data_IF_302984541076
#
_entry.id   IF_302984541076
#
_cell.length_a   1.000
_cell.length_b   1.000
_cell.length_c   1.000
_cell.angle_alpha   90.00
_cell.angle_beta   90.00
_cell.angle_gamma   90.00
#
_symmetry.space_group_name_H-M   'P 1'
#
loop_
_entity.id
_entity.type
_entity.pdbx_description
1 polymer ?
#
# COMPACT_ATOMS: atom_id res chain seq x y z
N UNK A 1 1.57 9.31 17.62
CA UNK A 1 0.41 8.40 17.86
C UNK A 1 0.37 8.14 18.91
N UNK A 2 0.90 7.55 20.22
CA UNK A 2 0.55 6.93 21.41
C UNK A 2 -0.09 8.79 22.59
N UNK A 3 0.46 9.62 21.87
CA UNK A 3 -0.35 10.70 22.07
C UNK A 3 -2.27 11.01 21.73
N UNK A 4 -1.90 10.62 20.92
CA UNK A 4 -3.19 10.41 20.16
C UNK A 4 -4.53 9.55 21.18
N UNK A 5 -3.84 8.17 21.38
CA UNK A 5 -4.66 7.01 21.99
C UNK A 5 -5.05 7.54 23.25
N UNK A 6 -4.34 8.33 24.02
CA UNK A 6 -4.61 9.23 25.51
C UNK A 6 -5.27 10.42 25.20
N UNK A 7 -5.73 11.11 24.05
CA UNK A 7 -6.45 12.12 24.24
C UNK A 7 -8.26 11.92 23.81
N UNK A 8 -8.17 12.29 24.87
CA UNK A 8 -10.02 12.19 25.36
C UNK A 8 -10.76 13.30 24.48
N UNK A 9 -10.31 14.09 23.59
CA UNK A 9 -10.56 15.20 22.75
C UNK A 9 -11.11 14.48 21.47
N UNK A 10 -10.12 13.95 21.33
CA UNK A 10 -10.03 13.53 19.64
C UNK A 10 -10.67 12.24 19.40
N UNK A 11 -11.63 12.00 18.35
CA UNK A 11 -11.63 10.56 18.21
C UNK A 11 -11.21 10.14 16.50
N UNK A 12 -10.50 10.87 16.09
CA UNK A 12 -9.81 11.24 14.80
C UNK A 12 -8.55 11.39 14.61
N UNK A 13 -7.76 11.27 14.08
CA UNK A 13 -6.67 11.16 13.29
C UNK A 13 -6.30 10.93 12.02
N UNK A 14 -5.78 12.10 11.28
CA UNK A 14 -4.87 12.06 10.00
C UNK A 14 -3.31 11.79 10.22
N UNK A 15 -2.71 10.73 9.12
CA UNK A 15 -1.64 10.99 8.70
C UNK A 15 -1.32 11.33 7.18
N UNK A 16 -0.73 12.38 7.00
CA UNK A 16 -0.44 12.51 5.31
C UNK A 16 0.76 12.71 5.08
N UNK A 17 1.09 13.06 4.17
CA UNK A 17 2.14 13.52 3.33
C UNK A 17 2.46 12.56 2.12
N UNK A 18 3.54 12.79 1.16
CA UNK A 18 3.91 12.29 -0.31
C UNK A 18 3.96 10.46 -0.50
N UNK A 19 3.12 10.39 -1.56
CA UNK A 19 3.48 8.58 -1.66
C UNK A 19 4.80 8.40 -1.62
N UNK A 20 4.83 7.74 -1.47
CA UNK A 20 6.59 6.53 -1.02
C UNK A 20 6.85 7.05 0.13
N UNK A 21 6.11 7.87 1.20
CA UNK A 21 6.91 8.45 2.56
C UNK A 21 7.09 7.45 3.49
N UNK A 22 6.53 6.55 3.07
CA UNK A 22 6.30 5.35 4.48
C UNK A 22 5.18 4.93 5.31
N UNK A 23 4.15 6.10 5.16
CA UNK A 23 3.07 6.15 6.17
C UNK A 23 2.30 4.60 6.34
N UNK A 24 2.27 3.89 5.39
CA UNK A 24 1.71 2.39 6.03
C UNK A 24 2.77 1.32 6.25
N UNK A 25 4.26 1.65 6.38
CA UNK A 25 5.01 1.10 6.76
C UNK A 25 4.84 1.42 8.43
N UNK A 26 4.82 3.15 8.71
CA UNK A 26 4.88 3.33 10.03
C UNK A 26 3.86 3.14 10.72
N UNK A 27 2.52 3.43 10.08
CA UNK A 27 1.13 2.82 10.95
C UNK A 27 1.39 0.86 11.00
N UNK A 28 1.83 0.23 9.91
CA UNK A 28 2.29 -1.34 10.18
C UNK A 28 3.19 -1.59 11.79
N UNK A 29 4.29 -0.81 12.03
CA UNK A 29 4.75 -0.85 12.86
C UNK A 29 4.53 -0.35 13.84
N UNK A 30 3.79 0.38 14.01
CA UNK A 30 2.95 1.23 15.54
C UNK A 30 2.24 0.32 15.58
N UNK A 31 1.39 -0.11 14.83
CA UNK A 31 0.19 -1.20 15.13
C UNK A 31 0.38 -2.34 16.21
N UNK A 32 1.56 -3.28 15.61
CA UNK A 32 2.56 -4.31 16.30
C UNK A 32 2.86 -3.90 17.55
N UNK A 33 3.33 -3.04 17.67
CA UNK A 33 3.44 -2.24 19.50
C UNK A 33 1.91 -2.19 19.99
N UNK A 34 1.03 -1.87 19.31
CA UNK A 34 -0.28 -1.38 19.98
C UNK A 34 -0.87 -3.47 20.79
N UNK A 35 -0.88 -3.94 19.27
CA UNK A 35 -1.51 -5.35 19.48
C UNK A 35 -0.84 -6.08 20.72
N UNK A 36 0.54 -5.86 20.86
CA UNK A 36 1.42 -6.84 21.60
C UNK A 36 1.39 -6.17 23.14
N UNK A 37 0.99 -4.78 23.21
CA UNK A 37 0.26 -4.13 24.82
C UNK A 37 -0.96 -4.52 25.09
N UNK A 38 -1.50 -4.67 24.03
CA UNK A 38 -3.31 -5.74 24.12
C UNK A 38 -3.84 -4.96 25.38
N UNK A 39 -4.06 -3.78 25.41
CA UNK A 39 -4.95 -2.54 25.81
C UNK A 39 -6.22 -2.24 24.35
N UNK A 40 -5.43 -2.51 23.43
CA UNK A 40 -6.48 -1.66 22.34
C UNK A 40 -6.89 -3.25 21.85
N UNK A 41 -8.49 -3.15 21.16
CA UNK A 41 -8.62 -3.83 20.45
C UNK A 41 -8.68 -3.23 18.98
N UNK A 42 -8.00 -3.93 17.57
CA UNK A 42 -7.55 -3.03 16.76
C UNK A 42 -8.00 -4.29 15.25
N UNK A 43 -8.60 -3.10 14.62
CA UNK A 43 -9.28 -3.24 13.19
C UNK A 43 -8.47 -2.72 12.04
N UNK A 44 -7.66 -2.98 11.44
CA UNK A 44 -6.94 -2.34 10.45
C UNK A 44 -7.07 -2.45 9.23
N UNK A 45 -6.94 -1.80 7.63
CA UNK A 45 -7.62 -2.16 6.83
C UNK A 45 -6.27 -1.30 5.68
N UNK A 46 -5.46 -1.60 5.21
CA UNK A 46 -4.48 -1.41 4.18
C UNK A 46 -5.12 -1.44 3.01
N UNK A 47 -5.42 -0.34 2.49
CA UNK A 47 -5.96 -0.26 0.82
C UNK A 47 -4.93 -1.00 -0.30
N UNK A 48 -3.33 -0.99 0.02
CA UNK A 48 -2.71 -1.68 -0.81
C UNK A 48 -2.51 -3.15 -0.77
N UNK A 49 -3.36 -3.62 0.77
CA UNK A 49 -2.77 -4.97 0.72
C UNK A 49 -4.53 -5.56 0.89
N UNK A 50 -5.51 -4.84 0.06
CA UNK A 50 -6.79 -5.32 0.00
C UNK A 50 -6.91 -6.20 -1.01
N UNK A 51 -7.74 -7.11 -1.45
CA UNK A 51 -7.95 -7.60 -2.57
C UNK A 51 -9.39 -7.15 -3.13
N UNK A 52 -10.17 -7.27 -2.02
CA UNK A 52 -11.73 -6.88 -1.76
C UNK A 52 -11.41 -5.51 -2.04
N UNK A 53 -12.50 -4.64 -2.85
CA UNK A 53 -12.52 -3.66 -3.48
C UNK A 53 -12.38 -2.53 -2.39
N UNK A 54 -11.55 -1.75 -3.02
CA UNK A 54 -11.60 -0.04 -2.38
C UNK A 54 -13.19 0.80 -2.32
N UNK A 55 -13.97 -0.09 -2.20
CA UNK A 55 -15.47 0.10 -2.11
C UNK A 55 -15.61 0.24 -0.66
N UNK A 56 -16.65 1.28 0.06
CA UNK A 56 -16.24 1.71 1.34
C UNK A 56 -17.56 0.60 1.88
N UNK A 57 -18.50 -0.19 1.30
CA UNK A 57 -19.27 -1.20 1.44
C UNK A 57 -18.36 -2.51 1.99
N UNK A 58 -17.61 -2.47 1.02
CA UNK A 58 -16.46 -3.81 1.54
C UNK A 58 -15.76 -3.64 2.65
N UNK A 59 -15.59 -2.32 2.38
CA UNK A 59 -14.90 -1.66 3.98
C UNK A 59 -15.42 -1.94 5.34
N UNK A 60 -16.85 -1.36 5.05
CA UNK A 60 -17.48 -1.70 6.17
C UNK A 60 -17.66 -2.93 6.52
N UNK A 61 -18.11 -3.73 6.22
CA UNK A 61 -18.38 -5.22 5.84
C UNK A 61 -17.24 -5.64 6.48
N UNK A 62 -15.73 -5.66 5.76
CA UNK A 62 -14.68 -6.05 6.88
C UNK A 62 -14.66 -5.33 8.11
N UNK A 63 -14.66 -4.00 8.71
CA UNK A 63 -14.72 -3.78 9.81
C UNK A 63 -15.97 -4.02 11.02
N UNK A 64 -16.90 -4.86 10.43
CA UNK A 64 -18.24 -5.05 10.98
C UNK A 64 -17.95 -6.38 11.95
N UNK A 65 -17.51 -7.13 10.46
CA UNK A 65 -16.94 -8.77 10.48
C UNK A 65 -16.30 -8.41 11.63
N UNK A 66 -14.61 -7.72 11.96
CA UNK A 66 -13.56 -8.06 13.05
C UNK A 66 -14.13 -7.55 14.02
N UNK A 67 -14.77 -6.62 14.45
CA UNK A 67 -15.41 -6.43 15.39
C UNK A 67 -16.35 -7.39 15.83
N UNK A 68 -17.36 -8.34 15.28
CA UNK A 68 -17.99 -9.40 15.70
C UNK A 68 -17.25 -10.14 16.26
N UNK A 69 -16.24 -10.44 15.71
CA UNK A 69 -15.16 -11.18 15.98
C UNK A 69 -14.19 -11.05 17.67
N UNK A 70 -13.86 -9.70 17.70
CA UNK A 70 -13.27 -9.18 18.69
C UNK A 70 -14.00 -8.99 19.85
N UNK A 71 -15.54 -8.82 19.75
CA UNK A 71 -15.96 -9.05 20.79
C UNK A 71 -17.32 -9.80 21.05
N UNK A 72 -17.11 -11.01 20.31
CA UNK A 72 -17.97 -11.78 20.49
C UNK A 72 -19.35 -11.80 20.30
N UNK A 73 -19.91 -10.63 19.19
CA UNK A 73 -20.98 -10.36 18.41
C UNK A 73 -21.23 -11.67 17.35
N UNK A 74 -20.84 -12.50 16.77
CA UNK A 74 -20.72 -13.36 15.67
C UNK A 74 -22.66 -13.86 16.27
N UNK A 75 -23.34 -14.15 17.30
CA UNK A 75 -24.42 -14.28 17.24
C UNK A 75 -25.47 -13.61 16.22
N UNK A 76 -25.49 -11.79 16.21
CA UNK A 76 -26.32 -11.20 15.66
C UNK A 76 -26.92 -11.42 14.31
N UNK A 77 -27.34 -12.56 13.57
CA UNK A 77 -27.53 -13.02 12.45
C UNK A 77 -29.18 -12.85 13.00
N UNK A 78 -29.89 -12.58 13.65
CA UNK A 78 -31.04 -12.63 13.63
C UNK A 78 -31.53 -10.87 13.72
N UNK A 79 -30.82 -9.85 14.23
CA UNK A 79 -30.76 -8.47 14.11
C UNK A 79 -30.47 -8.22 12.57
N UNK A 80 -29.01 -9.09 12.28
CA UNK A 80 -29.07 -8.93 10.68
C UNK A 80 -30.07 -8.97 10.10
N UNK A 81 -30.67 -9.96 9.77
CA UNK A 81 -31.93 -10.44 8.61
C UNK A 81 -32.70 -9.39 9.16
N UNK A 82 -33.03 -9.04 10.14
CA UNK A 82 -34.34 -7.68 10.31
C UNK A 82 -33.58 -6.18 9.58
N UNK A 83 -32.43 -6.00 9.12
CA UNK A 83 -31.67 -4.45 8.96
C UNK A 83 -32.00 -5.20 7.12
N UNK A 84 -31.89 -6.43 6.92
CA UNK A 84 -32.06 -7.04 6.09
C UNK A 84 -32.67 -6.92 4.85
N UNK A 85 -34.30 -7.14 5.71
CA UNK A 85 -35.70 -7.04 5.55
C UNK A 85 -36.09 -6.37 5.61
N UNK A 86 -35.93 -4.92 5.81
CA UNK A 86 -36.36 -3.68 5.78
C UNK A 86 -35.43 -2.71 4.96
N UNK A 87 -34.24 -3.11 4.78
CA UNK A 87 -33.47 -2.21 3.27
C UNK A 87 -33.93 -2.12 2.29
N UNK A 88 -34.14 -1.05 1.68
CA UNK A 88 -34.97 -0.33 0.36
C UNK A 88 -33.45 -0.27 -0.93
N UNK A 89 -32.35 -0.57 -0.29
CA UNK A 89 -31.19 -0.65 -0.58
C UNK A 89 -30.03 -0.98 -0.23
N UNK A 90 -29.53 -2.08 -1.10
CA UNK A 90 -28.39 -3.02 -1.10
C UNK A 90 -27.09 -2.36 -0.65
N UNK A 91 -26.81 -1.27 -0.59
CA UNK A 91 -25.53 -0.09 -0.39
C UNK A 91 -25.79 0.10 0.82
N UNK A 92 -26.91 -0.08 1.61
CA UNK A 92 -27.35 0.59 3.05
C UNK A 92 -26.67 -0.50 3.93
N UNK A 93 -27.26 -1.85 3.30
CA UNK A 93 -27.14 -2.57 4.74
C UNK A 93 -25.93 -2.97 5.59
N UNK A 94 -24.72 -2.53 4.69
CA UNK A 94 -23.32 -2.43 5.74
C UNK A 94 -22.74 -1.46 6.23
N UNK A 95 -23.44 -0.37 6.02
CA UNK A 95 -23.22 0.55 7.22
C UNK A 95 -24.46 0.92 8.23
N UNK A 96 -25.58 0.41 8.15
CA UNK A 96 -26.34 0.07 9.04
C UNK A 96 -25.90 -1.30 10.12
N UNK A 97 -25.16 -2.32 9.44
CA UNK A 97 -24.38 -3.35 10.68
C UNK A 97 -23.42 -2.59 11.29
N UNK A 98 -22.75 -1.44 10.16
CA UNK A 98 -21.93 -1.61 11.29
C UNK A 98 -22.04 -0.09 12.07
N UNK A 99 -23.18 0.40 11.81
CA UNK A 99 -23.85 1.50 13.09
C UNK A 99 -24.02 0.71 13.81
N UNK A 100 -24.83 -0.34 14.02
CA UNK A 100 -25.31 -1.29 14.95
C UNK A 100 -24.52 -1.76 15.90
N UNK A 101 -22.72 -2.02 15.35
CA UNK A 101 -21.95 -2.69 16.16
C UNK A 101 -21.18 -1.45 16.84
N UNK A 102 -21.01 -0.58 16.30
CA UNK A 102 -20.30 0.63 16.46
C UNK A 102 -21.27 1.35 18.15
N UNK A 103 -22.66 1.07 18.16
CA UNK A 103 -23.44 1.13 19.40
C UNK A 103 -23.13 0.31 20.88
N UNK A 104 -23.15 -1.43 19.92
CA UNK A 104 -22.80 -2.27 21.17
C UNK A 104 -21.69 -2.24 21.79
N UNK A 105 -20.54 -1.97 21.47
CA UNK A 105 -19.23 -1.51 21.60
C UNK A 105 -19.12 -0.80 22.62
N UNK A 106 -19.99 -0.08 22.74
CA UNK A 106 -20.00 2.09 23.74
C UNK A 106 -19.28 0.68 25.28
N UNK A 107 -18.42 1.92 25.63
CA UNK A 107 -18.41 0.85 27.53
C UNK A 107 -17.76 0.08 27.03
N UNK A 108 -17.01 -0.55 25.88
CA UNK A 108 -16.48 -1.79 26.18
C UNK A 108 -14.74 -1.58 25.89
N UNK A 109 -14.06 -3.21 26.02
CA UNK A 109 -12.55 -2.63 25.85
C UNK A 109 -12.54 -1.18 24.36
N UNK A 110 -11.42 -0.66 24.18
CA UNK A 110 -10.79 0.93 23.89
C UNK A 110 -11.02 -0.53 22.33
N UNK A 111 -11.30 0.26 20.90
CA UNK A 111 -11.13 0.19 19.81
C UNK A 111 -10.49 0.87 18.91
N UNK A 112 -9.53 0.69 18.19
CA UNK A 112 -8.38 1.38 17.22
C UNK A 112 -8.74 1.29 16.09
N UNK A 113 -9.41 1.65 14.96
CA UNK A 113 -9.57 1.39 13.87
C UNK A 113 -8.58 2.11 12.55
N UNK A 114 -7.96 1.71 11.96
CA UNK A 114 -6.66 2.25 10.75
C UNK A 114 -7.65 2.08 9.70
N UNK A 115 -7.45 3.36 8.82
CA UNK A 115 -7.72 3.42 7.67
C UNK A 115 -6.69 3.43 6.36
N UNK A 116 -5.56 2.64 6.38
CA UNK A 116 -4.64 3.03 5.76
C UNK A 116 -5.07 3.62 3.75
N UNK A 117 -4.64 4.67 3.58
CA UNK A 117 -4.94 5.16 1.57
C UNK A 117 -6.30 5.40 1.59
N UNK A 118 -6.90 6.15 2.44
CA UNK A 118 -8.07 6.93 2.25
C UNK A 118 -8.21 7.52 0.76
N UNK A 119 -7.16 7.74 0.46
CA UNK A 119 -6.91 8.54 -1.35
C UNK A 119 -7.51 7.52 -2.22
N UNK A 120 -7.64 6.40 -1.68
CA UNK A 120 -7.45 5.44 -2.95
C UNK A 120 -9.26 4.65 -2.76
N UNK A 121 -9.68 5.00 -1.76
CA UNK A 121 -11.12 4.58 -1.78
C UNK A 121 -12.52 4.78 -3.53
N UNK A 122 -12.68 3.78 -3.57
CA UNK A 122 -13.55 4.21 -4.90
C UNK A 122 -14.53 4.66 -4.21
N UNK A 123 -15.45 5.90 -5.45
CA UNK A 123 -16.52 6.14 -4.65
C UNK A 123 -17.75 5.88 -5.90
N UNK A 124 -18.28 5.18 -5.93
CA UNK A 124 -19.11 4.43 -6.46
C UNK A 124 -20.62 5.32 -7.15
N UNK A 125 -20.78 5.64 -5.43
CA UNK A 125 -22.10 6.89 -5.16
C UNK A 125 -21.69 7.96 -4.49
N UNK A 126 -20.44 9.06 -4.81
CA UNK A 126 -19.89 9.52 -4.41
C UNK A 126 -20.25 10.24 -2.79
N UNK A 127 -20.65 8.92 -2.60
CA UNK A 127 -20.92 9.14 -0.73
C UNK A 127 -19.09 8.87 0.28
N UNK A 128 -18.21 8.20 -0.56
CA UNK A 128 -17.26 7.95 -0.17
C UNK A 128 -16.30 9.21 0.54
N UNK A 129 -15.88 9.81 -0.44
CA UNK A 129 -15.16 11.17 -0.66
C UNK A 129 -15.61 12.00 0.68
N UNK A 130 -16.82 12.06 1.32
CA UNK A 130 -17.38 12.41 2.53
C UNK A 130 -17.33 11.83 3.73
N UNK A 131 -16.92 10.75 3.99
CA UNK A 131 -16.52 9.75 4.73
C UNK A 131 -18.06 9.65 5.98
N UNK A 132 -19.52 9.90 5.15
CA UNK A 132 -20.56 9.73 5.19
C UNK A 132 -21.40 8.13 5.46
N UNK A 133 -20.53 7.51 5.30
CA UNK A 133 -21.02 6.11 5.06
C UNK A 133 -20.19 5.38 7.05
N UNK A 134 -18.99 6.33 7.48
CA UNK A 134 -18.75 5.73 9.11
C UNK A 134 -19.64 6.42 10.08
N UNK A 135 -20.04 5.67 10.46
CA UNK A 135 -21.18 6.09 11.96
C UNK A 135 -20.50 6.82 12.86
N UNK A 136 -21.40 7.32 13.76
CA UNK A 136 -20.96 7.78 15.20
C UNK A 136 -20.23 7.03 15.52
N UNK A 137 -18.56 6.92 15.83
CA UNK A 137 -18.23 6.01 16.97
C UNK A 137 -18.76 6.50 18.37
N UNK A 138 -19.09 5.53 19.60
CA UNK A 138 -18.67 6.19 20.82
C UNK A 138 -16.93 6.25 21.16
N UNK A 139 -16.69 6.98 22.09
CA UNK A 139 -15.92 7.20 23.03
C UNK A 139 -14.55 6.42 23.26
N UNK A 140 -15.23 5.47 23.11
CA UNK A 140 -14.21 4.02 23.39
C UNK A 140 -13.50 4.26 22.09
N UNK A 141 -13.72 4.37 21.08
CA UNK A 141 -13.41 3.75 19.65
C UNK A 141 -12.36 5.46 19.36
N UNK A 142 -11.33 5.24 18.60
CA UNK A 142 -10.55 5.29 18.19
C UNK A 142 -10.64 5.43 16.74
N UNK A 143 -9.95 6.44 15.73
CA UNK A 143 -10.11 6.23 14.31
C UNK A 143 -8.77 6.93 13.73
N UNK A 144 -8.09 6.16 12.70
CA UNK A 144 -6.47 6.80 12.43
C UNK A 144 -7.10 6.29 10.61
N UNK A 145 -6.61 7.55 9.96
CA UNK A 145 -6.67 7.85 8.31
C UNK A 145 -5.35 8.06 8.35
N UNK A 146 -5.19 7.41 6.69
CA UNK A 146 -3.77 7.90 6.18
C UNK A 146 -4.19 8.20 5.07
N UNK A 147 -3.99 9.31 4.19
CA UNK A 147 -3.62 9.66 2.98
C UNK A 147 -2.81 10.30 2.55
N UNK A 148 -2.79 11.07 0.91
CA UNK A 148 -1.75 11.96 0.47
C UNK A 148 -2.82 13.47 0.69
N UNK A 149 -1.51 14.47 0.38
CA UNK A 149 -1.68 15.35 0.85
C UNK A 149 -2.54 16.98 0.14
N UNK A 150 -2.70 15.97 -1.13
CA UNK A 150 -2.68 16.79 -2.60
C UNK A 150 -4.36 16.16 -2.88
N UNK A 151 -4.68 15.24 -1.75
CA UNK A 151 -6.07 14.44 -2.25
C UNK A 151 -7.21 15.56 -2.35
N UNK A 152 -8.35 15.13 -2.58
CA UNK A 152 -9.76 15.33 -2.40
C UNK A 152 -10.24 14.99 -0.97
N UNK A 153 -9.57 13.86 -0.85
CA UNK A 153 -9.99 13.33 0.95
C UNK A 153 -9.35 14.45 1.74
N UNK A 154 -8.07 15.10 1.67
CA UNK A 154 -7.62 15.68 2.77
C UNK A 154 -8.69 17.39 2.84
N UNK A 155 -9.52 17.46 1.94
CA UNK A 155 -9.90 18.73 2.58
C UNK A 155 -11.06 18.56 3.20
N UNK A 156 -11.77 16.81 3.05
CA UNK A 156 -12.59 16.49 3.67
C UNK A 156 -12.47 16.82 5.07
N UNK A 157 -11.30 15.75 5.37
CA UNK A 157 -10.34 16.19 7.07
C UNK A 157 -10.13 17.48 7.51
N UNK A 158 -9.91 18.11 6.49
CA UNK A 158 -9.37 19.56 6.61
C UNK A 158 -11.20 20.41 7.30
N UNK A 159 -12.40 20.07 6.82
CA UNK A 159 -13.36 20.90 6.79
C UNK A 159 -13.77 20.45 8.38
N UNK A 160 -13.43 18.97 8.04
CA UNK A 160 -14.06 18.32 9.80
C UNK A 160 -13.17 18.22 10.84
N UNK A 161 -11.98 19.68 10.85
CA UNK A 161 -11.26 20.05 11.85
C UNK A 161 -10.12 18.36 12.52
N UNK A 162 -9.87 17.66 11.70
CA UNK A 162 -9.55 16.20 12.32
C UNK A 162 -7.91 17.05 12.62
N UNK A 163 -7.42 16.40 13.82
CA UNK A 163 -5.97 16.92 13.70
C UNK A 163 -4.84 16.07 12.82
N UNK A 164 -4.01 16.60 12.52
CA UNK A 164 -3.39 15.94 11.50
C UNK A 164 -1.71 15.90 11.81
N UNK A 165 -1.20 14.32 10.91
CA UNK A 165 0.22 14.58 11.41
C UNK A 165 0.73 14.60 10.34
N UNK A 166 1.97 15.28 9.57
CA UNK A 166 2.92 15.25 8.50
C UNK A 166 3.75 13.97 8.29
N UNK A 167 3.96 12.56 7.57
CA UNK A 167 5.07 12.18 7.34
C UNK A 167 6.07 13.10 6.58
N UNK A 168 7.05 13.08 6.93
CA UNK A 168 8.10 13.43 6.26
C UNK A 168 9.39 12.82 6.02
N UNK A 169 10.31 13.49 5.03
CA UNK A 169 11.38 12.35 4.52
C UNK A 169 12.61 12.71 5.65
N UNK A 170 12.69 10.97 5.80
CA UNK A 170 13.98 10.56 7.02
C UNK A 170 14.95 11.58 6.54
N UNK A 171 15.29 12.01 7.72
CA UNK A 171 16.49 12.63 8.15
C UNK A 171 17.71 11.92 7.60
N UNK A 172 18.61 12.66 7.50
CA UNK A 172 19.88 12.29 6.60
C UNK A 172 20.92 11.40 7.22
N UNK A 173 20.82 11.39 8.81
CA UNK A 173 21.72 10.21 9.97
C UNK A 173 20.08 8.83 10.01
N UNK A 174 19.18 9.07 9.96
CA UNK A 174 18.08 8.04 9.70
C UNK A 174 17.79 7.36 8.49
N UNK A 175 18.51 7.87 7.19
CA UNK A 175 18.41 7.27 5.64
C UNK A 175 19.68 6.56 5.95
N UNK A 176 21.15 7.28 6.48
CA UNK A 176 22.10 6.64 6.88
C UNK A 176 22.34 5.37 7.51
N UNK A 177 21.49 5.47 8.61
CA UNK A 177 21.15 4.22 9.28
C UNK A 177 20.53 3.12 8.62
N UNK A 178 19.51 3.53 7.55
CA UNK A 178 18.41 2.96 7.13
C UNK A 178 19.37 1.97 5.87
N UNK A 179 20.24 2.90 5.32
CA UNK A 179 20.91 2.02 4.73
C UNK A 179 21.85 1.18 5.13
N UNK A 180 22.64 1.33 5.87
CA UNK A 180 23.43 0.33 7.09
C UNK A 180 22.18 -0.74 7.65
N UNK A 181 21.81 -0.73 7.64
CA UNK A 181 20.70 -1.43 8.64
C UNK A 181 19.95 -2.37 7.63
N UNK A 182 20.02 -2.48 6.31
CA UNK A 182 19.43 -2.20 5.20
C UNK A 182 20.55 -3.55 4.52
N UNK A 183 22.08 -3.09 4.50
CA UNK A 183 23.14 -4.43 3.58
C UNK A 183 23.28 -5.17 4.57
N UNK A 184 23.59 -4.80 6.21
CA UNK A 184 24.08 -5.58 7.22
C UNK A 184 22.63 -6.93 7.09
N UNK A 185 21.97 -6.55 6.89
CA UNK A 185 21.09 -8.00 6.55
C UNK A 185 21.00 -8.90 6.10
N UNK A 186 21.87 -8.64 4.51
CA UNK A 186 22.62 -9.38 3.59
C UNK A 186 24.38 -9.35 3.52
N UNK A 187 24.90 -9.17 4.82
CA UNK A 187 26.46 -8.87 4.94
C UNK A 187 26.88 -8.31 3.89
N UNK A 188 26.50 -7.50 3.59
CA UNK A 188 26.99 -6.43 2.87
C UNK A 188 27.52 -5.46 2.96
N UNK A 189 28.50 -4.63 2.47
CA UNK A 189 28.73 -3.12 2.87
C UNK A 189 29.17 -2.54 1.88
N UNK A 190 28.26 -0.98 1.86
CA UNK A 190 28.94 -0.11 0.67
C UNK A 190 30.17 0.81 1.01
N UNK A 191 31.04 1.03 0.26
CA UNK A 191 32.37 1.95 0.92
C UNK A 191 31.54 3.37 0.98
N UNK A 192 32.84 3.94 1.97
CA UNK A 192 31.70 5.67 2.18
C UNK A 192 31.46 6.33 0.96
N UNK A 193 32.32 6.32 0.09
CA UNK A 193 32.32 6.95 -1.54
C UNK A 193 30.78 6.17 -2.18
N UNK A 194 30.50 5.12 -2.13
CA UNK A 194 29.22 5.04 -2.33
C UNK A 194 27.78 5.04 -1.62
N UNK A 195 27.80 5.10 -0.25
CA UNK A 195 27.63 5.42 1.13
C UNK A 195 27.05 7.28 0.58
N UNK A 196 27.88 7.98 0.27
CA UNK A 196 27.78 9.76 0.27
C UNK A 196 26.98 10.08 -1.31
N UNK A 197 27.10 8.73 -2.13
CA UNK A 197 26.44 9.01 -3.60
C UNK A 197 25.30 8.76 -3.28
N UNK A 198 24.74 7.98 -2.34
CA UNK A 198 23.37 7.86 -2.52
C UNK A 198 22.58 8.88 -1.40
N UNK A 199 23.47 9.24 -0.34
CA UNK A 199 23.24 10.26 0.66
C UNK A 199 23.01 11.74 0.17
N UNK A 200 23.81 12.07 -0.86
CA UNK A 200 23.99 12.94 -1.50
C UNK A 200 23.66 13.39 -2.95
N UNK A 201 23.12 12.13 -3.11
CA UNK A 201 22.20 12.12 -4.68
C UNK A 201 21.40 12.89 -4.79
N UNK A 202 20.46 13.17 -5.53
CA UNK A 202 19.32 14.22 -6.20
C UNK A 202 18.36 13.71 -5.41
N UNK A 203 17.32 14.78 -4.89
CA UNK A 203 16.17 14.90 -3.82
C UNK A 203 15.25 13.28 -3.80
N UNK A 204 15.89 12.51 -4.91
CA UNK A 204 14.80 11.59 -5.42
C UNK A 204 15.03 10.52 -4.19
N UNK A 205 16.11 10.52 -3.74
CA UNK A 205 16.89 9.19 -2.77
C UNK A 205 15.78 9.81 -1.12
N UNK A 206 14.95 11.02 -1.32
CA UNK A 206 14.25 10.97 -0.13
C UNK A 206 13.14 11.13 0.10
N UNK A 207 12.63 10.46 -0.77
CA UNK A 207 11.29 9.28 -1.18
C UNK A 207 11.58 7.93 -0.30
N UNK A 208 11.62 7.52 0.26
CA UNK A 208 11.67 6.36 1.27
C UNK A 208 11.68 4.87 0.29
N UNK A 209 10.88 5.06 -0.32
CA UNK A 209 9.94 3.70 -1.40
C UNK A 209 11.58 3.99 -2.68
N UNK A 210 11.69 4.96 -3.41
CA UNK A 210 12.41 5.07 -4.28
C UNK A 210 14.15 4.60 -3.59
N UNK A 211 14.43 5.61 -2.62
CA UNK A 211 15.66 5.06 -1.73
C UNK A 211 15.48 3.11 -1.56
N UNK A 212 14.57 2.67 -1.19
CA UNK A 212 14.48 1.66 -1.33
C UNK A 212 14.44 0.28 -2.37
N UNK A 213 13.70 0.87 -3.21
CA UNK A 213 13.84 0.41 -4.49
C UNK A 213 15.46 0.72 -4.95
N UNK A 214 16.18 1.47 -4.90
CA UNK A 214 17.24 1.80 -5.04
C UNK A 214 18.25 1.09 -4.42
N UNK A 215 18.26 0.53 -3.38
CA UNK A 215 18.94 -0.47 -2.33
C UNK A 215 18.67 -1.99 -2.46
N UNK A 216 17.68 -2.50 -3.27
CA UNK A 216 17.54 -3.43 -3.47
C UNK A 216 17.72 -3.86 -5.04
N UNK A 217 18.18 -2.98 -5.87
CA UNK A 217 18.91 -2.74 -7.14
C UNK A 217 20.28 -3.16 -6.80
N UNK A 218 20.76 -2.23 -5.75
CA UNK A 218 22.22 -2.09 -5.18
C UNK A 218 22.84 -3.75 -4.87
N UNK A 219 21.73 -4.08 -4.35
CA UNK A 219 21.99 -5.44 -3.02
C UNK A 219 22.02 -6.53 -4.50
N UNK A 220 20.92 -6.80 -5.47
CA UNK A 220 21.05 -7.82 -6.71
C UNK A 220 22.40 -7.03 -8.10
N UNK A 221 23.12 -6.61 -7.64
CA UNK A 221 24.06 -5.83 -8.57
C UNK A 221 25.17 -6.87 -8.76
N UNK A 222 25.62 -7.11 -9.52
CA UNK A 222 26.28 -8.89 -9.69
C UNK A 222 27.59 -8.17 -10.15
N UNK A 223 28.00 -7.09 -10.84
CA UNK A 223 29.28 -6.64 -11.28
C UNK A 223 29.89 -5.49 -10.28
N UNK A 224 31.02 -6.15 -9.30
CA UNK A 224 31.46 -5.04 -8.39
C UNK A 224 32.49 -3.99 -9.07
N UNK A 225 32.70 -3.90 -10.17
CA UNK A 225 33.49 -2.73 -10.97
C UNK A 225 32.67 -1.84 -11.51
N UNK A 226 31.95 -2.36 -11.95
CA UNK A 226 31.15 -0.97 -12.42
C UNK A 226 30.05 -0.55 -11.31
N UNK A 227 30.00 -0.93 -9.89
CA UNK A 227 28.51 -0.66 -8.89
C UNK A 227 28.31 1.08 -8.72
N UNK A 228 29.90 1.12 -8.19
CA UNK A 228 29.51 2.59 -7.98
C UNK A 228 29.58 3.58 -9.39
N UNK A 229 29.48 3.66 -10.75
CA UNK A 229 28.70 4.01 -11.47
C UNK A 229 27.69 3.86 -11.86
N UNK A 230 26.77 2.66 -11.61
CA UNK A 230 25.69 1.85 -11.33
C UNK A 230 24.95 3.13 -9.97
N UNK A 231 25.34 3.14 -9.10
CA UNK A 231 25.05 4.17 -8.30
C UNK A 231 25.15 5.79 -8.70
N UNK A 232 26.27 6.46 -9.08
CA UNK A 232 26.12 7.57 -9.51
C UNK A 232 25.10 7.62 -10.78
N UNK A 233 24.62 6.84 -11.45
CA UNK A 233 23.80 6.70 -12.60
C UNK A 233 22.42 6.79 -12.12
N UNK A 234 22.00 6.20 -11.50
CA UNK A 234 20.52 6.24 -10.70
C UNK A 234 20.46 6.93 -9.63
N UNK A 235 21.43 7.67 -8.53
CA UNK A 235 21.07 8.96 -7.84
C UNK A 235 21.40 10.02 -8.78
N UNK A 236 21.62 10.49 -9.79
CA UNK A 236 21.69 11.77 -10.46
C UNK A 236 20.65 11.74 -11.66
N UNK A 237 19.56 11.10 -11.12
CA UNK A 237 18.18 11.28 -11.65
C UNK A 237 17.69 12.18 -11.77
N UNK A 238 16.77 13.29 -13.02
CA UNK A 238 16.21 14.51 -12.57
C UNK A 238 14.89 14.21 -11.13
N UNK A 239 13.98 13.28 -11.74
CA UNK A 239 12.94 13.04 -11.28
C UNK A 239 12.93 11.59 -10.95
N UNK A 240 11.49 11.27 -10.32
CA UNK A 240 11.09 10.19 -9.87
C UNK A 240 10.89 9.36 -10.78
N UNK A 241 9.76 10.09 -12.01
CA UNK A 241 9.59 8.85 -13.01
C UNK A 241 11.14 8.48 -14.00
N UNK A 242 12.23 9.19 -14.18
CA UNK A 242 12.99 9.00 -14.80
C UNK A 242 13.87 7.85 -13.71
N UNK A 243 13.43 7.79 -12.63
CA UNK A 243 14.00 6.43 -11.85
C UNK A 243 13.57 5.23 -12.31
N UNK A 244 12.22 5.35 -11.83
CA UNK A 244 11.34 4.00 -12.17
C UNK A 244 11.66 3.75 -14.10
N UNK A 245 11.30 4.59 -14.78
CA UNK A 245 11.74 4.65 -16.40
C UNK A 245 13.39 3.64 -16.75
N UNK A 246 14.28 4.33 -15.35
CA UNK A 246 15.55 3.71 -16.15
C UNK A 246 15.88 2.26 -15.05
N UNK A 247 15.12 2.40 -14.40
CA UNK A 247 14.57 0.39 -13.36
C UNK A 247 14.07 -0.11 -14.26
N UNK A 248 13.01 0.17 -15.12
CA UNK A 248 12.49 -0.84 -15.73
C UNK A 248 12.95 -1.05 -17.06
N UNK A 249 13.93 -0.31 -17.59
CA UNK A 249 14.76 -0.64 -18.81
C UNK A 249 15.78 -1.36 -18.17
N UNK A 250 16.39 -1.24 -16.84
CA UNK A 250 17.01 -2.48 -16.94
C UNK A 250 16.92 -3.84 -16.52
N UNK A 251 15.33 -3.85 -16.02
CA UNK A 251 14.60 -5.29 -15.86
C UNK A 251 14.80 -5.78 -17.24
N UNK A 252 14.14 -5.00 -18.33
CA UNK A 252 13.94 -5.49 -19.06
C UNK A 252 15.71 -6.04 -20.01
N UNK A 253 16.63 -5.15 -19.91
CA UNK A 253 18.09 -5.78 -20.36
C UNK A 253 18.34 -6.80 -19.43
N UNK A 254 17.74 -7.25 -18.34
CA UNK A 254 18.72 -8.41 -17.36
C UNK A 254 17.21 -9.51 -17.68
N UNK A 255 16.29 -9.67 -18.34
CA UNK A 255 15.03 -10.56 -18.31
C UNK A 255 14.68 -10.81 -19.07
N UNK A 256 14.24 -10.07 -20.25
CA UNK A 256 14.41 -10.08 -21.58
C UNK A 256 15.40 -11.23 -22.14
N UNK A 257 14.66 -12.00 -22.99
CA UNK A 257 15.94 -12.87 -23.68
C UNK A 257 14.96 -12.87 -25.27
N UNK A 258 15.95 -13.58 -26.30
CA UNK A 258 16.02 -13.56 -27.41
C UNK A 258 14.55 -14.25 -28.25
N UNK A 259 14.37 -15.25 -26.95
CA UNK A 259 12.43 -16.19 -26.70
C UNK A 259 12.10 -15.48 -26.63
N UNK A 260 11.90 -14.59 -25.40
CA UNK A 260 10.90 -13.86 -24.89
C UNK A 260 11.42 -11.85 -24.76
N UNK A 261 11.43 -11.36 -25.81
CA UNK A 261 11.86 -10.20 -25.88
C UNK A 261 11.07 -9.19 -24.75
N UNK A 262 9.71 -9.04 -24.79
CA UNK A 262 8.61 -8.53 -24.46
C UNK A 262 8.24 -9.05 -22.85
N UNK A 263 9.40 -10.07 -22.65
CA UNK A 263 9.20 -10.89 -21.03
C UNK A 263 8.61 -9.71 -19.69
N UNK A 264 9.26 -8.59 -19.61
CA UNK A 264 9.51 -8.13 -18.37
C UNK A 264 8.31 -6.87 -18.24
N UNK A 265 7.93 -6.47 -20.03
CA UNK A 265 6.47 -5.63 -20.19
C UNK A 265 5.21 -6.21 -20.49
N UNK A 266 5.43 -7.65 -20.78
CA UNK A 266 4.29 -8.26 -20.86
C UNK A 266 3.37 -9.02 -19.18
N UNK A 267 4.65 -9.46 -18.31
CA UNK A 267 4.04 -9.97 -17.15
C UNK A 267 3.99 -8.49 -16.66
N UNK A 268 4.46 -7.72 -16.19
CA UNK A 268 3.86 -6.38 -15.63
C UNK A 268 3.11 -5.43 -15.58
N UNK A 269 2.67 -5.64 -17.07
CA UNK A 269 1.43 -5.27 -18.22
C UNK A 269 0.17 -5.89 -17.26
N UNK A 270 0.61 -6.96 -17.19
CA UNK A 270 -0.49 -7.72 -16.91
C UNK A 270 -1.03 -8.13 -15.70
N UNK A 271 0.09 -8.16 -14.73
CA UNK A 271 -0.45 -7.91 -13.05
C UNK A 271 -0.75 -6.35 -12.94
N UNK A 272 -0.57 -5.16 -13.68
CA UNK A 272 -1.06 -3.93 -14.03
C UNK A 272 -2.72 -3.58 -14.16
N UNK A 273 -2.98 -5.01 -15.31
CA UNK A 273 -4.65 -4.39 -15.91
C UNK A 273 -5.35 -5.60 -14.97
N UNK A 274 -4.50 -6.16 -14.35
CA UNK A 274 -5.81 -6.88 -13.47
C UNK A 274 -6.16 -6.44 -12.47
N UNK A 275 -7.46 -6.39 -11.65
CA UNK A 275 -8.07 -5.22 -10.78
C UNK A 275 -7.57 -6.07 -9.43
N UNK A 276 -6.86 -7.64 -9.30
CA UNK A 276 -7.49 -8.15 -7.78
C UNK A 276 -6.12 -8.59 -8.15
N UNK A 277 -4.90 -8.56 -9.16
CA UNK A 277 -3.82 -9.50 -9.54
C UNK A 277 -3.75 -10.50 -9.96
N UNK A 278 -3.02 -11.35 -10.15
CA UNK A 278 -2.95 -12.65 -11.47
C UNK A 278 -2.53 -13.85 -10.04
N UNK A 279 -2.85 -14.74 -10.60
CA UNK A 279 -2.19 -16.19 -9.59
C UNK A 279 -0.70 -16.50 -10.99
N UNK A 280 -0.04 -16.92 -10.03
CA UNK A 280 1.24 -17.64 -10.88
C UNK A 280 0.74 -18.44 -12.25
N UNK A 281 -0.33 -19.60 -11.63
CA UNK A 281 -1.49 -20.16 -12.99
C UNK A 281 -1.64 -19.50 -14.06
N UNK A 282 -2.11 -17.79 -13.63
CA UNK A 282 -2.84 -17.23 -14.76
C UNK A 282 -1.83 -16.47 -15.60
N UNK A 283 -0.69 -16.14 -14.78
CA UNK A 283 0.23 -15.14 -15.42
C UNK A 283 1.04 -16.44 -16.62
N UNK A 284 1.66 -17.10 -16.10
CA UNK A 284 1.84 -18.33 -16.73
C UNK A 284 1.09 -19.05 -18.12
N UNK A 285 0.08 -18.62 -17.88
CA UNK A 285 -1.37 -19.18 -19.18
C UNK A 285 -1.22 -17.89 -19.68
N UNK A 286 -1.49 -17.01 -19.33
CA UNK A 286 -1.82 -15.72 -20.64
C UNK A 286 -0.29 -15.20 -21.21
N UNK A 287 0.41 -15.22 -20.15
CA UNK A 287 1.52 -15.15 -20.77
C UNK A 287 2.48 -15.72 -21.82
N UNK A 288 2.19 -17.36 -22.01
CA UNK A 288 3.23 -18.12 -22.96
C UNK A 288 4.48 -18.16 -22.38
N UNK A 289 4.96 -18.08 -21.24
CA UNK A 289 6.44 -17.63 -20.49
C UNK A 289 6.35 -19.12 -19.54
N UNK A 290 7.54 -20.02 -19.90
CA UNK A 290 7.77 -21.02 -18.93
C UNK A 290 8.14 -20.73 -17.53
N UNK A 291 7.31 -21.59 -16.89
CA UNK A 291 7.62 -21.27 -14.89
C UNK A 291 8.82 -21.06 -14.72
N UNK A 292 9.78 -21.43 -15.17
CA UNK A 292 11.55 -20.96 -14.99
C UNK A 292 11.80 -19.77 -15.09
N UNK A 293 11.61 -18.81 -16.10
CA UNK A 293 11.42 -17.94 -16.28
C UNK A 293 10.84 -16.57 -15.87
N UNK A 294 9.47 -17.20 -15.11
CA UNK A 294 8.50 -16.71 -13.81
C UNK A 294 9.28 -16.75 -12.78
N UNK A 295 9.50 -17.79 -12.79
CA UNK A 295 10.31 -17.71 -10.94
C UNK A 295 11.40 -16.67 -10.81
N UNK A 296 12.30 -16.90 -11.80
CA UNK A 296 13.48 -16.14 -11.74
C UNK A 296 13.22 -14.51 -11.44
N UNK A 297 12.36 -14.25 -12.60
CA UNK A 297 11.37 -12.83 -12.51
C UNK A 297 11.06 -12.20 -11.56
N UNK A 298 10.03 -13.56 -10.71
CA UNK A 298 9.51 -12.86 -9.86
C UNK A 298 10.59 -12.75 -8.34
N UNK A 299 11.17 -13.71 -8.27
CA UNK A 299 12.08 -13.91 -6.70
C UNK A 299 12.82 -12.49 -6.75
N UNK A 300 13.48 -12.06 -8.34
CA UNK A 300 14.67 -10.52 -8.03
C UNK A 300 13.26 -9.21 -8.35
N UNK A 301 12.22 -9.61 -8.21
CA UNK A 301 10.91 -8.61 -8.32
C UNK A 301 10.68 -8.44 -6.99
N UNK A 302 10.90 -9.39 -5.72
CA UNK A 302 10.13 -9.34 -4.24
C UNK A 302 10.11 -7.54 -3.68
N UNK A 303 10.92 -6.81 -3.69
CA UNK A 303 10.74 -5.92 -3.44
C UNK A 303 9.59 -4.80 -4.27
N UNK A 304 9.07 -5.42 -5.39
CA UNK A 304 8.08 -4.35 -6.31
C UNK A 304 6.81 -5.06 -6.33
N UNK A 305 7.03 -6.27 -5.80
CA UNK A 305 5.64 -7.29 -6.33
C UNK A 305 5.51 -8.18 -4.95
N UNK A 306 4.43 -8.69 -4.77
CA UNK A 306 3.91 -9.08 -3.44
C UNK A 306 2.44 -10.42 -3.73
N UNK A 307 2.68 -11.09 -2.94
CA UNK A 307 1.42 -12.77 -3.02
C UNK A 307 0.49 -12.10 -2.02
N UNK A 308 -0.65 -11.70 -2.30
CA UNK A 308 -1.60 -11.98 -1.82
C UNK A 308 -3.04 -12.71 -2.15
N UNK A 309 -3.63 -13.44 -1.21
CA UNK A 309 -4.55 -14.14 -1.14
C UNK A 309 -4.43 -15.11 -2.60
N UNK A 310 -2.74 -15.74 -2.83
CA UNK A 310 -2.57 -16.41 -4.18
C UNK A 310 -2.58 -15.24 -5.36
N UNK A 311 -2.53 -14.59 -5.23
CA UNK A 311 -2.54 -13.95 -6.59
C UNK A 311 -1.09 -12.45 -6.26
N UNK A 312 -0.50 -12.48 -7.44
CA UNK A 312 0.33 -11.60 -7.85
C UNK A 312 0.05 -10.23 -7.97
N UNK A 313 0.49 -9.50 -7.05
CA UNK A 313 0.06 -7.75 -7.37
C UNK A 313 1.36 -6.76 -6.84
N UNK A 314 1.28 -5.27 -7.43
CA UNK A 314 2.40 -4.42 -6.52
C UNK A 314 2.72 -4.31 -5.49
N UNK A 315 3.38 -4.13 -4.88
CA UNK A 315 4.12 -3.86 -3.46
C UNK A 315 3.33 -2.11 -2.93
N UNK A 316 3.15 -1.57 -4.79
CA UNK A 316 3.15 -0.09 -4.14
C UNK A 316 2.60 0.95 -5.80
N UNK A 317 1.61 1.23 -5.54
CA UNK A 317 1.17 2.44 -6.53
C UNK A 317 1.92 3.19 -7.28
N UNK A 318 3.02 3.42 -6.85
CA UNK A 318 4.37 4.25 -7.85
C UNK A 318 4.75 3.51 -8.72
N UNK A 319 5.03 2.33 -8.22
CA UNK A 319 5.65 1.30 -9.60
C UNK A 319 4.49 0.90 -10.38
N UNK A 320 3.38 0.50 -10.14
CA UNK A 320 2.25 0.28 -10.97
C UNK A 320 1.94 2.09 -11.83
N UNK A 321 2.17 2.69 -11.38
CA UNK A 321 1.74 4.18 -12.34
C UNK A 321 2.91 4.40 -13.33
N UNK A 322 4.25 3.71 -13.20
CA UNK A 322 5.35 4.14 -13.62
C UNK A 322 5.05 2.78 -14.96
N UNK A 323 4.43 1.74 -14.77
CA UNK A 323 4.59 0.67 -15.39
C UNK A 323 3.32 0.88 -16.56
N UNK A 324 2.05 0.98 -15.79
CA UNK A 324 1.09 2.01 -16.93
C UNK A 324 1.31 2.81 -18.07
N UNK A 325 2.35 3.79 -17.08
CA UNK A 325 2.78 4.81 -18.25
C UNK A 325 3.86 4.40 -19.10
N UNK A 326 4.91 3.59 -19.06
CA UNK A 326 5.71 3.16 -19.86
C UNK A 326 5.28 2.15 -20.68
N UNK A 327 4.12 1.29 -20.38
CA UNK A 327 4.01 -0.03 -21.14
C UNK A 327 2.42 0.04 -21.87
N UNK A 328 1.82 0.61 -21.16
CA UNK A 328 -0.05 0.65 -21.11
C UNK A 328 -0.11 1.66 -22.14
N UNK A 329 0.01 1.97 -23.53
CA UNK A 329 -0.84 2.53 -24.19
C UNK A 329 -2.26 2.18 -24.26
N UNK A 330 -3.32 3.13 -25.09
CA UNK A 330 -4.21 2.69 -25.05
C UNK A 330 -4.64 1.68 -26.10
N UNK A 331 -3.90 0.89 -26.86
CA UNK A 331 -3.79 -0.08 -28.48
C UNK A 331 -3.66 -1.39 -27.07
N UNK A 332 -2.55 -1.48 -26.53
CA UNK A 332 -2.01 -2.51 -25.76
C UNK A 332 -3.02 -2.58 -24.05
N UNK A 333 -3.44 -1.46 -23.98
CA UNK A 333 -4.45 -2.12 -22.91
C UNK A 333 -5.78 -2.62 -23.26
N UNK A 334 -6.29 -2.53 -24.71
CA UNK A 334 -7.18 -3.52 -25.67
C UNK A 334 -7.02 -4.78 -25.61
N UNK A 335 -5.68 -5.17 -26.23
CA UNK A 335 -4.96 -5.97 -26.56
C UNK A 335 -4.91 -6.90 -25.38
N UNK A 336 -4.45 -6.69 -24.29
CA UNK A 336 -4.15 -7.59 -23.26
C UNK A 336 -4.97 -7.60 -22.88
N UNK A 337 -6.46 -7.03 -22.33
CA UNK A 337 -7.84 -7.32 -21.99
C UNK A 337 -8.78 -8.24 -22.36
N UNK A 338 -7.93 -8.66 -23.66
CA UNK A 338 -8.81 -9.87 -24.42
C UNK A 338 -8.34 -10.90 -24.04
N UNK A 339 -6.63 -11.15 -23.61
CA UNK A 339 -6.15 -12.07 -22.74
C UNK A 339 -6.42 -12.73 -21.42
N UNK A 340 -6.92 -11.26 -20.51
CA UNK A 340 -7.52 -11.71 -19.57
C UNK A 340 -9.30 -12.47 -19.23
#
# INVERSE_FOLDING_TARGET
>A
LDKFLNDTTNQHLVITGESGMGKSALLAYWLKNIMEDGRWNVVAHFSANSSQSLDTTDIAKHITTQIDSLYGLEQMEENDRQIEHNATDTDNIDYQKLALRAQLIAGQKPLLIVLDGANQLSDRNHRTKLLNWLPDFPDNVKIIFSTIEEDKTMQVFKKRKYPVITVYPLLLDQRKKLIVDFFDRYRKRLSEQQLTMILKGSDITDNTMVLMSLLEEIRCFGNFDSLTSFINQMTNLPDINSFFDRLLQRKEQTYNTPLYPSLTSDLLSLIALSKDGLSETELIAISNIPSLYWSQFYCANTAHLMIRDGRVVFAHDMIRQAIEQKYLNSERKVQLRQNI
#
